data_IF_401896557395
#
_entry.id   IF_401896557395
#
_cell.length_a   1.000
_cell.length_b   1.000
_cell.length_c   1.000
_cell.angle_alpha   90.00
_cell.angle_beta   90.00
_cell.angle_gamma   90.00
#
_symmetry.space_group_name_H-M   'P 1'
#
loop_
_entity.id
_entity.type
_entity.pdbx_description
1 polymer ?
#
# COMPACT_ATOMS: atom_id res chain seq x y z
N UNK A 1 -15.44 18.04 -8.79
CA UNK A 1 -14.85 19.30 -8.05
C UNK A 1 -13.02 18.88 -8.33
N UNK A 2 -12.36 20.13 -8.78
CA UNK A 2 -11.07 19.60 -8.89
C UNK A 2 -10.51 19.69 -7.62
N UNK A 3 -9.77 18.66 -7.33
CA UNK A 3 -8.78 17.95 -6.42
C UNK A 3 -6.83 18.22 -6.75
N UNK A 4 -6.66 18.77 -7.07
CA UNK A 4 -5.29 19.29 -7.16
C UNK A 4 -4.03 18.69 -6.16
N UNK A 5 -4.71 18.09 -5.00
CA UNK A 5 -4.23 17.35 -3.98
C UNK A 5 -4.56 16.59 -3.59
N UNK A 6 -5.19 15.63 -4.36
CA UNK A 6 -5.06 14.48 -4.43
C UNK A 6 -3.64 13.56 -4.51
N UNK A 7 -4.03 12.41 -4.11
CA UNK A 7 -2.38 11.50 -3.98
C UNK A 7 -2.88 9.81 -3.86
N UNK A 8 -2.08 9.74 -4.50
CA UNK A 8 -1.78 7.99 -4.42
C UNK A 8 -0.70 7.29 -3.34
N UNK A 9 -0.50 6.53 -2.64
CA UNK A 9 0.46 6.27 -1.26
C UNK A 9 0.28 4.86 -1.71
N UNK A 10 2.11 4.37 -2.08
CA UNK A 10 2.06 3.01 -2.28
C UNK A 10 2.51 2.22 -1.65
N UNK A 11 2.43 1.58 -1.03
CA UNK A 11 2.65 0.84 -0.01
C UNK A 11 2.97 -0.51 -0.23
N UNK A 12 3.76 -1.50 0.64
CA UNK A 12 3.44 -2.78 0.48
C UNK A 12 3.22 -3.71 2.18
N UNK A 13 2.54 -4.88 2.37
CA UNK A 13 2.94 -5.26 3.32
C UNK A 13 2.78 -7.18 3.05
N UNK A 14 3.48 -7.87 3.90
CA UNK A 14 3.70 -9.19 3.94
C UNK A 14 2.51 -10.42 3.77
N UNK A 15 1.56 -9.78 3.78
CA UNK A 15 0.88 -10.72 3.49
C UNK A 15 -0.73 -10.36 3.78
N UNK A 16 -2.05 -10.86 2.95
CA UNK A 16 -3.06 -10.33 3.06
C UNK A 16 -4.01 -9.91 4.16
N UNK A 17 -3.41 -11.02 5.00
CA UNK A 17 -4.57 -10.08 6.38
C UNK A 17 -3.57 -9.42 7.32
N UNK A 18 -2.36 -8.90 7.09
CA UNK A 18 -1.51 -7.55 7.49
C UNK A 18 -2.18 -6.32 6.52
N UNK A 19 -2.28 -6.71 5.48
CA UNK A 19 -2.57 -5.45 4.56
C UNK A 19 -3.98 -5.18 4.41
N UNK A 20 -5.25 -6.09 5.05
CA UNK A 20 -6.81 -5.73 5.58
C UNK A 20 -6.20 -5.13 6.62
N UNK A 21 -5.41 -5.55 7.70
CA UNK A 21 -5.67 -4.92 8.97
C UNK A 21 -5.10 -3.34 8.98
N UNK A 22 -4.05 -2.93 8.01
CA UNK A 22 -3.64 -1.85 8.14
C UNK A 22 -4.73 -1.02 7.39
N UNK A 23 -5.25 -1.42 6.34
CA UNK A 23 -6.12 -0.66 5.04
C UNK A 23 -7.47 -0.34 6.35
N UNK A 24 -8.01 -1.74 7.27
CA UNK A 24 -8.85 -0.68 8.04
C UNK A 24 -8.98 -0.07 8.90
N UNK A 25 -7.30 -0.25 9.37
CA UNK A 25 -7.36 1.02 10.16
C UNK A 25 -6.97 2.06 9.92
N UNK A 26 -6.58 2.82 8.63
CA UNK A 26 -6.30 3.93 7.93
C UNK A 26 -7.20 4.24 7.55
N UNK A 27 -8.72 3.19 7.37
CA UNK A 27 -10.20 3.70 6.86
C UNK A 27 -10.93 4.54 8.26
N UNK A 28 -10.48 3.82 9.17
CA UNK A 28 -11.20 4.21 10.66
C UNK A 28 -10.82 5.48 11.30
N UNK A 29 -9.57 5.65 10.89
CA UNK A 29 -8.52 6.90 11.03
C UNK A 29 -8.91 8.27 10.58
N UNK A 30 -9.78 7.92 9.05
CA UNK A 30 -10.08 9.03 7.93
C UNK A 30 -8.19 9.34 7.52
N UNK A 31 -7.81 8.55 7.77
CA UNK A 31 -6.43 9.08 6.76
C UNK A 31 -5.86 8.68 5.08
N UNK A 32 -7.58 7.81 4.59
CA UNK A 32 -7.30 7.60 3.18
C UNK A 32 -8.99 7.46 3.11
N UNK A 33 -9.61 8.05 1.37
CA UNK A 33 -10.73 7.78 1.56
C UNK A 33 -10.79 6.36 0.80
N UNK A 34 -10.07 5.72 0.26
CA UNK A 34 -9.70 3.94 -0.54
C UNK A 34 -8.71 3.53 -0.22
N UNK A 35 -8.75 2.02 -0.22
CA UNK A 35 -7.67 1.29 -0.29
C UNK A 35 -7.85 0.21 -0.64
N UNK A 36 -7.08 -0.11 -1.88
CA UNK A 36 -6.97 -1.00 -2.58
C UNK A 36 -5.63 -2.22 -2.33
N UNK A 37 -5.52 -3.01 -2.15
CA UNK A 37 -5.16 -4.37 -2.28
C UNK A 37 -4.90 -5.33 -3.32
N UNK A 38 -3.90 -5.54 -3.89
CA UNK A 38 -3.55 -5.78 -4.91
C UNK A 38 -2.45 -7.21 -5.08
N UNK A 39 -3.01 -8.27 -4.28
CA UNK A 39 -1.98 -9.54 -3.93
C UNK A 39 -1.30 -10.01 -5.50
N UNK A 40 -0.16 -10.78 -4.84
CA UNK A 40 0.49 -11.15 -5.77
C UNK A 40 1.96 -10.55 -6.20
N UNK A 41 2.03 -9.56 -5.42
CA UNK A 41 3.01 -9.02 -6.39
C UNK A 41 4.49 -9.68 -6.01
N UNK A 42 5.76 -9.51 -6.65
CA UNK A 42 6.65 -10.26 -6.45
C UNK A 42 8.09 -9.26 -6.35
N UNK A 43 8.63 -9.04 -5.44
CA UNK A 43 9.64 -7.74 -5.39
C UNK A 43 11.31 -8.72 -5.98
N UNK A 44 11.93 -8.22 -6.67
CA UNK A 44 13.18 -8.60 -6.87
C UNK A 44 14.05 -7.72 -6.18
N UNK A 45 14.97 -7.90 -6.04
CA UNK A 45 16.36 -7.17 -5.58
C UNK A 45 17.55 -8.08 -4.86
N UNK A 46 18.65 -7.55 -4.94
CA UNK A 46 20.07 -7.36 -4.73
C UNK A 46 19.99 -7.70 -3.36
N UNK A 47 20.67 -8.80 -2.38
CA UNK A 47 21.32 -8.60 -1.06
C UNK A 47 22.25 -9.22 -1.11
N UNK A 48 23.09 -8.53 -0.60
CA UNK A 48 24.73 -9.57 -0.16
C UNK A 48 24.76 -10.08 -1.34
N UNK A 49 24.90 -9.31 -2.58
CA UNK A 49 25.22 -9.92 -4.09
C UNK A 49 24.33 -11.16 -4.26
N UNK A 50 23.29 -11.31 -3.70
CA UNK A 50 21.95 -12.17 -4.26
C UNK A 50 20.75 -12.04 -4.73
N UNK A 51 20.92 -12.22 -5.70
CA UNK A 51 19.42 -12.18 -5.93
C UNK A 51 18.50 -12.60 -4.80
N UNK A 52 17.32 -11.76 -4.39
CA UNK A 52 16.42 -12.47 -3.70
C UNK A 52 15.01 -12.20 -4.39
N UNK A 53 13.78 -12.51 -3.97
CA UNK A 53 12.53 -12.51 -3.73
C UNK A 53 11.78 -12.41 -3.09
N UNK A 54 10.86 -11.54 -2.86
CA UNK A 54 9.89 -11.33 -1.73
C UNK A 54 8.34 -11.59 -2.73
N UNK A 55 7.53 -11.94 -1.89
CA UNK A 55 6.00 -11.89 -2.51
C UNK A 55 5.57 -11.32 -1.50
N UNK A 56 4.76 -10.16 -1.71
CA UNK A 56 4.12 -9.03 -1.44
C UNK A 56 2.73 -8.59 -1.85
N UNK A 57 1.56 -8.22 -0.78
CA UNK A 57 0.18 -7.38 -0.99
C UNK A 57 0.50 -6.01 -0.93
N UNK A 58 0.50 -5.41 -2.52
CA UNK A 58 0.70 -3.73 -2.75
C UNK A 58 -0.32 -3.19 -2.32
N UNK A 59 -0.66 -2.01 -1.77
CA UNK A 59 -0.89 -1.30 -1.22
C UNK A 59 -1.81 -0.11 -2.13
N UNK A 60 -2.60 0.52 -2.34
CA UNK A 60 -3.05 1.43 -3.19
C UNK A 60 -4.06 2.36 -2.07
N UNK A 61 -3.59 3.82 -1.54
CA UNK A 61 -4.18 4.55 -0.28
C UNK A 61 -4.44 5.61 -1.24
N UNK A 62 -5.63 5.83 -1.53
CA UNK A 62 -6.39 7.07 -2.30
C UNK A 62 -6.66 8.15 -0.71
N UNK A 63 -5.35 9.05 -1.00
CA UNK A 63 -5.94 10.39 -0.41
C UNK A 63 -5.91 11.46 -0.30
N UNK A 64 -5.60 12.63 -0.14
CA UNK A 64 -4.98 14.22 -0.23
C UNK A 64 -4.13 14.77 0.70
N UNK A 65 -3.45 15.64 0.72
CA UNK A 65 -2.90 16.14 1.02
C UNK A 65 -3.12 16.93 2.50
N UNK A 66 -4.14 16.80 2.44
CA UNK A 66 -4.77 17.93 3.33
C UNK A 66 -5.52 16.84 4.51
N UNK A 67 -5.16 15.63 4.56
CA UNK A 67 -5.65 15.09 5.79
C UNK A 67 -3.84 14.71 6.14
#
# INVERSE_FOLDING_TARGET
MNTPDAVVVLCTAPDEASAQDLAAKVLAEKLAACVTLLPGATSLYYWEGKLEQEYEVQMLLKTNLAN
#
